data_IF_867730604853
#
_entry.id   IF_867730604853
#
_cell.length_a   1.000
_cell.length_b   1.000
_cell.length_c   1.000
_cell.angle_alpha   90.00
_cell.angle_beta   90.00
_cell.angle_gamma   90.00
#
_symmetry.space_group_name_H-M   'P 1'
#
loop_
_entity.id
_entity.type
_entity.pdbx_description
1 polymer ?
#
# COMPACT_ATOMS: atom_id res chain seq x y z
N UNK A 1 2.76 -61.28 -49.96
CA UNK A 1 2.10 -60.81 -49.04
C UNK A 1 3.09 -59.52 -48.31
N UNK A 2 3.62 -58.34 -49.12
CA UNK A 2 4.00 -57.20 -48.80
C UNK A 2 3.46 -56.45 -47.61
N UNK A 3 4.26 -56.75 -46.31
CA UNK A 3 3.82 -55.42 -45.30
C UNK A 3 4.10 -53.91 -45.17
N UNK A 4 2.92 -53.57 -45.45
CA UNK A 4 2.84 -52.21 -45.11
C UNK A 4 3.61 -51.41 -43.67
N UNK A 5 4.61 -50.97 -43.77
CA UNK A 5 5.37 -50.04 -42.39
C UNK A 5 4.51 -49.01 -42.93
N UNK A 6 3.77 -48.87 -42.18
CA UNK A 6 3.27 -47.35 -41.46
C UNK A 6 4.05 -46.49 -41.04
N UNK A 7 4.55 -45.41 -42.38
CA UNK A 7 5.58 -43.92 -42.02
C UNK A 7 5.07 -43.80 -40.11
N UNK A 8 5.92 -43.41 -39.64
CA UNK A 8 6.65 -43.17 -38.28
C UNK A 8 7.11 -41.83 -38.62
N UNK A 9 6.22 -41.14 -38.75
CA UNK A 9 6.20 -39.29 -37.94
C UNK A 9 5.05 -38.74 -37.23
N UNK A 10 5.71 -39.22 -35.75
CA UNK A 10 4.90 -38.87 -35.04
C UNK A 10 5.77 -38.20 -34.02
N UNK A 11 5.42 -37.44 -33.21
CA UNK A 11 6.44 -36.49 -32.06
C UNK A 11 6.63 -37.37 -31.06
N UNK A 12 8.27 -38.15 -30.74
CA UNK A 12 8.84 -38.48 -29.92
C UNK A 12 8.40 -38.45 -28.48
N UNK A 13 7.86 -40.02 -27.84
CA UNK A 13 7.03 -39.50 -26.10
C UNK A 13 8.32 -39.03 -25.63
N UNK A 14 9.35 -38.86 -26.25
CA UNK A 14 10.34 -38.75 -25.35
C UNK A 14 10.89 -36.67 -25.38
N UNK A 15 10.58 -36.30 -26.90
CA UNK A 15 10.72 -34.96 -27.09
C UNK A 15 9.41 -34.35 -26.45
N UNK A 16 8.04 -35.32 -26.14
CA UNK A 16 6.61 -34.94 -24.95
C UNK A 16 7.15 -34.50 -23.86
N UNK A 17 7.72 -35.59 -23.40
CA UNK A 17 8.04 -35.91 -21.65
C UNK A 17 8.95 -34.47 -21.48
N UNK A 18 10.21 -33.98 -21.98
CA UNK A 18 11.16 -32.88 -22.49
C UNK A 18 10.58 -32.02 -22.40
N UNK A 19 9.20 -31.25 -22.93
CA UNK A 19 8.60 -30.09 -23.22
C UNK A 19 7.41 -30.22 -21.40
N UNK A 20 7.48 -31.43 -21.69
CA UNK A 20 6.16 -31.30 -20.57
C UNK A 20 6.81 -30.70 -18.99
N UNK A 21 8.28 -31.24 -19.10
CA UNK A 21 9.07 -31.53 -17.75
C UNK A 21 10.06 -29.76 -17.52
N UNK A 22 9.86 -29.18 -19.16
CA UNK A 22 10.62 -27.62 -19.10
C UNK A 22 9.29 -26.89 -18.31
N UNK A 23 8.21 -27.63 -19.32
CA UNK A 23 7.07 -26.65 -18.93
C UNK A 23 6.26 -26.58 -16.89
N UNK A 24 6.45 -27.58 -16.73
CA UNK A 24 6.46 -28.11 -15.53
C UNK A 24 7.20 -27.35 -14.13
N UNK A 25 8.56 -27.37 -15.13
CA UNK A 25 10.02 -26.45 -14.17
C UNK A 25 9.62 -25.10 -14.04
N UNK A 26 9.32 -24.26 -15.33
CA UNK A 26 9.08 -22.95 -15.26
C UNK A 26 7.44 -22.32 -14.68
N UNK A 27 7.04 -23.19 -14.64
CA UNK A 27 5.81 -23.18 -14.38
C UNK A 27 6.00 -23.13 -12.45
N UNK A 28 6.78 -24.10 -12.03
CA UNK A 28 6.78 -24.23 -10.22
C UNK A 28 7.69 -23.22 -10.23
N UNK A 29 9.21 -22.96 -11.01
CA UNK A 29 9.91 -21.32 -10.29
C UNK A 29 9.02 -20.08 -10.62
N UNK A 30 8.08 -19.83 -11.34
CA UNK A 30 7.26 -18.88 -11.99
C UNK A 30 6.42 -18.88 -10.18
N UNK A 31 5.37 -20.02 -10.15
CA UNK A 31 4.68 -20.11 -8.68
C UNK A 31 5.81 -19.27 -7.30
N UNK A 32 6.74 -19.66 -7.19
CA UNK A 32 7.72 -19.88 -6.41
C UNK A 32 7.90 -18.14 -6.18
N UNK A 33 8.39 -17.28 -6.90
CA UNK A 33 8.73 -16.30 -7.67
C UNK A 33 7.60 -15.05 -7.36
N UNK A 34 6.35 -15.51 -7.67
CA UNK A 34 5.26 -14.94 -7.49
C UNK A 34 4.55 -14.92 -5.90
N UNK A 35 4.86 -16.09 -5.27
CA UNK A 35 4.85 -16.24 -3.91
C UNK A 35 5.34 -15.00 -3.08
N UNK A 36 6.92 -14.99 -3.69
CA UNK A 36 7.89 -14.38 -2.88
C UNK A 36 7.99 -12.82 -3.04
N UNK A 37 7.54 -12.61 -4.04
CA UNK A 37 6.84 -11.03 -4.59
C UNK A 37 5.45 -10.46 -3.99
N UNK A 38 4.67 -11.59 -3.64
CA UNK A 38 3.73 -11.26 -2.50
C UNK A 38 3.98 -11.16 -1.36
N UNK A 39 5.04 -12.15 -0.30
CA UNK A 39 5.51 -11.97 0.81
C UNK A 39 6.69 -10.86 1.19
N UNK A 40 7.60 -10.53 0.11
CA UNK A 40 8.03 -9.21 0.37
C UNK A 40 7.60 -8.21 0.61
N UNK A 41 6.17 -7.78 -0.23
CA UNK A 41 6.21 -6.44 -0.42
C UNK A 41 5.15 -6.25 -0.09
N UNK A 42 4.05 -7.07 0.95
CA UNK A 42 2.96 -6.96 1.87
C UNK A 42 3.50 -5.97 3.30
N UNK A 43 4.94 -6.27 3.77
CA UNK A 43 5.60 -5.97 4.65
C UNK A 43 6.37 -4.56 4.61
N UNK A 44 6.68 -4.69 3.47
CA UNK A 44 6.99 -3.04 3.04
C UNK A 44 5.80 -2.20 2.92
N UNK A 45 5.20 -2.36 2.39
CA UNK A 45 4.02 -1.42 2.10
C UNK A 45 3.25 -1.01 3.78
N UNK A 46 2.94 -2.23 4.36
CA UNK A 46 2.08 -2.37 5.66
C UNK A 46 3.09 -1.25 6.70
N UNK A 47 4.40 -1.15 6.54
CA UNK A 47 5.52 -0.61 7.25
C UNK A 47 5.32 1.11 6.65
N UNK A 48 5.64 1.35 5.49
CA UNK A 48 4.75 2.53 4.29
C UNK A 48 3.68 3.34 5.18
N UNK A 49 3.04 2.40 5.18
CA UNK A 49 1.64 2.85 5.93
C UNK A 49 1.48 3.54 7.27
N UNK A 50 1.99 2.69 8.31
CA UNK A 50 2.31 2.80 9.70
C UNK A 50 3.02 4.18 9.59
N UNK A 51 3.86 4.60 9.14
CA UNK A 51 5.02 5.39 8.83
C UNK A 51 4.35 6.90 8.05
N UNK A 52 3.48 6.31 7.24
CA UNK A 52 2.89 7.90 6.80
C UNK A 52 1.29 8.18 7.48
N UNK A 53 0.77 7.07 8.59
CA UNK A 53 -0.19 7.82 9.52
C UNK A 53 0.55 8.64 10.82
N UNK A 54 1.68 7.97 11.56
CA UNK A 54 2.08 8.34 12.47
C UNK A 54 2.69 10.11 12.14
N UNK A 55 3.25 9.93 10.43
CA UNK A 55 3.54 11.43 10.43
C UNK A 55 2.55 12.28 10.08
N UNK A 56 1.04 11.68 9.53
CA UNK A 56 -0.24 12.65 9.44
C UNK A 56 -0.64 12.77 10.71
N UNK A 57 -0.51 11.60 11.45
CA UNK A 57 -1.32 12.19 13.20
C UNK A 57 0.33 13.29 14.14
N UNK A 58 1.21 13.21 13.75
CA UNK A 58 2.06 14.29 14.04
C UNK A 58 1.94 15.57 14.17
N UNK A 59 1.75 15.89 12.56
CA UNK A 59 1.41 17.25 11.91
C UNK A 59 0.31 17.83 12.75
N UNK A 60 -0.33 16.92 12.43
CA UNK A 60 -2.24 17.52 13.12
C UNK A 60 -1.85 17.84 14.35
N UNK A 61 -1.16 16.58 15.76
CA UNK A 61 -0.85 17.46 16.86
C UNK A 61 -0.09 18.04 17.11
N UNK A 62 1.10 18.28 16.09
CA UNK A 62 2.10 20.17 16.28
C UNK A 62 1.16 21.18 15.88
N UNK A 63 0.44 21.54 14.84
CA UNK A 63 -0.67 22.39 14.68
C UNK A 63 -1.40 22.23 15.44
N UNK A 64 -2.19 21.52 16.42
CA UNK A 64 -3.22 21.58 17.61
C UNK A 64 -2.32 22.54 18.35
N UNK A 65 -1.11 21.85 18.89
CA UNK A 65 -0.32 22.04 20.27
C UNK A 65 0.12 23.41 20.06
N UNK A 66 0.25 23.94 18.66
CA UNK A 66 0.88 25.10 18.84
C UNK A 66 -0.08 26.81 18.89
N UNK A 67 -1.32 26.35 18.88
CA UNK A 67 -2.38 27.10 19.13
C UNK A 67 -2.72 27.15 20.76
N UNK A 68 -2.44 26.27 21.66
CA UNK A 68 -2.70 26.17 23.08
C UNK A 68 -1.35 27.37 23.81
N UNK A 69 -2.50 27.56 24.57
CA UNK A 69 -2.22 28.59 26.16
C UNK A 69 -1.99 28.79 27.14
N UNK A 70 -2.85 27.26 27.75
CA UNK A 70 -2.85 26.73 29.15
C UNK A 70 -2.95 25.38 28.71
N UNK A 71 -1.56 24.73 29.35
CA UNK A 71 -1.73 22.90 29.01
C UNK A 71 -1.13 22.26 30.25
N UNK A 72 -1.59 21.37 31.13
CA UNK A 72 -1.78 20.05 31.52
C UNK A 72 -1.47 18.72 31.26
N UNK A 73 -0.53 17.86 31.32
CA UNK A 73 -0.04 16.91 31.23
C UNK A 73 -0.94 15.72 32.14
N UNK A 74 -1.81 14.90 32.15
CA UNK A 74 -2.41 14.15 32.99
C UNK A 74 -1.86 12.79 32.41
N UNK A 75 -1.82 12.43 34.62
CA UNK A 75 -1.20 10.70 33.99
C UNK A 75 -2.01 9.67 34.13
N UNK A 76 -3.12 10.08 34.20
CA UNK A 76 -4.73 9.21 33.34
C UNK A 76 -5.67 9.58 32.42
N UNK A 77 -6.02 9.32 32.13
CA UNK A 77 -7.34 9.44 30.70
C UNK A 77 -8.34 10.18 31.86
N UNK A 78 -8.92 11.17 31.35
CA UNK A 78 -10.06 11.81 32.05
C UNK A 78 -11.21 10.93 32.46
N UNK A 79 -11.77 11.13 33.66
CA UNK A 79 -12.74 10.52 33.80
C UNK A 79 -14.37 11.71 33.94
N UNK A 80 -13.66 13.20 34.16
CA UNK A 80 -14.38 14.06 34.05
C UNK A 80 -14.34 15.39 33.03
N UNK A 81 -15.43 16.06 32.51
CA UNK A 81 -14.98 17.07 31.32
C UNK A 81 -15.01 18.42 31.94
N UNK A 82 -14.53 19.16 32.16
CA UNK A 82 -14.78 20.53 31.99
C UNK A 82 -14.86 21.63 30.79
N UNK A 83 -16.08 21.81 30.40
CA UNK A 83 -16.73 22.45 29.46
C UNK A 83 -15.50 23.90 29.01
N UNK A 84 -14.79 24.41 29.83
CA UNK A 84 -13.61 25.56 29.76
C UNK A 84 -12.11 25.25 29.21
N UNK A 85 -12.50 23.76 28.93
CA UNK A 85 -10.87 23.04 28.25
C UNK A 85 -11.24 22.19 27.34
N UNK A 86 -10.21 22.07 26.67
CA UNK A 86 -10.45 20.73 25.73
C UNK A 86 -9.17 19.52 25.99
N UNK A 87 -9.75 18.67 25.47
CA UNK A 87 -9.10 16.97 26.36
C UNK A 87 -9.18 16.27 25.24
N UNK A 88 -7.50 15.85 25.01
CA UNK A 88 -6.90 15.28 23.88
C UNK A 88 -6.12 13.96 25.10
N UNK A 89 -6.94 12.22 23.91
CA UNK A 89 -6.28 10.95 25.15
C UNK A 89 -6.60 10.19 24.58
N UNK A 90 -5.48 9.35 24.66
CA UNK A 90 -5.49 7.98 24.34
C UNK A 90 -6.33 6.76 24.74
N UNK A 91 -6.99 6.00 24.15
CA UNK A 91 -8.24 4.98 24.56
C UNK A 91 -8.45 4.15 23.54
N UNK A 92 -8.22 2.81 23.73
CA UNK A 92 -8.35 1.90 22.69
C UNK A 92 -7.74 1.66 21.43
N UNK A 93 -6.60 2.20 21.18
CA UNK A 93 -5.53 2.57 20.38
C UNK A 93 -6.65 3.63 19.46
N UNK A 94 -6.55 4.93 19.88
CA UNK A 94 -7.88 6.10 19.34
C UNK A 94 -7.46 6.83 19.88
N UNK A 95 -7.26 8.03 18.94
CA UNK A 95 -6.77 9.43 19.84
C UNK A 95 -8.28 9.91 19.88
N UNK A 96 -8.55 10.70 20.42
CA UNK A 96 -10.11 11.08 21.35
C UNK A 96 -9.42 12.47 21.34
N UNK A 97 -10.69 13.68 21.06
CA UNK A 97 -10.75 14.72 20.94
C UNK A 97 -11.95 15.49 21.71
N UNK A 98 -11.49 16.28 22.68
CA UNK A 98 -12.94 16.76 23.18
C UNK A 98 -13.00 18.25 23.02
N UNK A 99 -14.01 19.10 22.68
CA UNK A 99 -13.81 20.76 23.01
C UNK A 99 -15.08 21.40 22.58
N UNK A 100 -15.27 22.74 22.51
CA UNK A 100 -16.22 23.68 22.01
C UNK A 100 -15.83 23.97 21.24
N UNK A 101 -16.68 24.30 20.59
CA UNK A 101 -16.63 25.05 19.23
C UNK A 101 -16.67 26.53 18.99
N UNK A 102 -17.22 27.39 18.22
CA UNK A 102 -17.52 28.88 18.32
C UNK A 102 -18.78 29.15 18.35
N UNK A 103 -19.81 28.12 18.37
CA UNK A 103 -21.00 27.75 18.59
C UNK A 103 -21.20 27.72 19.81
N UNK A 104 -20.66 27.43 20.68
CA UNK A 104 -20.50 26.92 21.80
C UNK A 104 -20.94 25.59 22.57
N UNK A 105 -20.93 24.60 21.24
CA UNK A 105 -21.01 23.40 20.63
C UNK A 105 -19.98 21.98 20.85
N UNK A 106 -20.47 20.90 22.46
CA UNK A 106 -19.44 20.28 22.31
C UNK A 106 -19.09 19.57 21.45
N UNK A 107 -18.33 19.85 21.02
CA UNK A 107 -17.74 18.73 19.29
C UNK A 107 -16.61 17.20 20.56
N UNK A 108 -17.14 15.92 20.17
CA UNK A 108 -15.67 14.96 20.60
C UNK A 108 -15.74 14.59 19.49
N UNK A 109 -14.55 14.60 18.56
CA UNK A 109 -14.30 13.34 17.61
C UNK A 109 -13.12 12.47 18.10
N UNK A 110 -13.07 11.35 17.42
CA UNK A 110 -12.50 10.08 17.41
C UNK A 110 -11.17 9.94 15.97
N UNK A 111 -10.13 9.99 15.94
CA UNK A 111 -9.14 9.98 15.50
C UNK A 111 -9.00 8.31 15.13
N UNK A 112 -9.74 7.73 13.80
CA UNK A 112 -9.79 6.65 13.72
C UNK A 112 -8.51 6.35 12.41
N UNK A 113 -7.75 5.39 12.83
CA UNK A 113 -6.65 4.69 12.41
C UNK A 113 -6.92 3.23 12.17
N UNK A 114 -6.56 3.52 10.72
CA UNK A 114 -6.25 1.97 10.47
C UNK A 114 -5.20 0.85 11.38
N UNK A 115 -3.84 1.57 11.87
CA UNK A 115 -2.89 0.39 12.26
C UNK A 115 -2.86 1.14 14.13
N UNK A 116 -2.02 0.05 14.40
CA UNK A 116 -1.94 0.15 16.23
C UNK A 116 -1.03 1.01 16.65
N UNK A 117 -1.01 2.13 16.74
CA UNK A 117 -0.96 3.17 16.93
C UNK A 117 -0.65 4.05 18.00
N UNK A 118 0.05 4.67 18.94
CA UNK A 118 0.39 5.15 20.68
C UNK A 118 0.71 6.21 20.49
N UNK A 119 0.12 7.62 21.16
CA UNK A 119 0.45 8.61 21.37
C UNK A 119 1.07 8.58 23.05
N UNK A 120 2.44 9.40 23.49
CA UNK A 120 2.79 9.54 24.65
C UNK A 120 3.41 10.91 24.76
N UNK A 121 2.38 11.76 25.63
CA UNK A 121 3.28 13.23 25.59
C UNK A 121 4.45 13.53 26.73
N UNK A 122 5.13 14.15 26.36
CA UNK A 122 6.83 14.44 27.38
C UNK A 122 6.85 15.84 27.62
N UNK A 123 7.04 16.19 28.43
CA UNK A 123 7.62 17.46 29.13
C UNK A 123 9.04 17.58 28.00
N UNK A 124 9.14 18.65 27.69
CA UNK A 124 10.45 18.79 26.53
C UNK A 124 11.70 19.47 27.60
N UNK A 125 12.72 18.56 27.39
CA UNK A 125 14.04 19.02 27.99
C UNK A 125 14.90 20.00 27.13
N UNK A 126 16.15 20.03 28.06
CA UNK A 126 17.26 21.15 26.88
C UNK A 126 17.89 20.00 26.93
N UNK A 127 19.38 20.57 25.83
CA UNK A 127 20.24 19.56 25.71
C UNK A 127 21.06 19.42 27.30
N UNK A 128 20.71 19.90 28.25
CA UNK A 128 21.65 19.93 29.74
C UNK A 128 20.60 19.07 30.47
N UNK A 129 19.53 18.57 30.23
CA UNK A 129 18.32 17.44 30.44
C UNK A 129 17.68 18.72 31.74
N UNK A 130 17.18 20.11 31.83
CA UNK A 130 16.44 20.44 32.76
C UNK A 130 15.06 20.50 31.53
N UNK A 131 14.21 20.60 32.22
CA UNK A 131 13.00 20.64 31.56
C UNK A 131 12.37 22.00 31.32
N UNK A 132 12.03 21.91 30.14
CA UNK A 132 11.96 23.76 29.73
C UNK A 132 10.13 24.38 29.76
N UNK A 133 9.93 24.88 29.94
CA UNK A 133 8.79 25.24 30.69
C UNK A 133 7.83 25.72 29.79
N UNK A 134 7.96 26.07 28.10
CA UNK A 134 6.90 25.97 27.42
C UNK A 134 7.12 25.11 25.64
N UNK A 135 8.09 23.65 26.70
CA UNK A 135 8.56 22.81 24.93
C UNK A 135 7.49 21.40 25.78
N UNK A 136 6.77 21.08 24.46
CA UNK A 136 5.98 20.02 24.91
C UNK A 136 6.58 19.07 23.82
N UNK A 137 6.86 17.85 24.28
CA UNK A 137 7.66 16.50 22.97
C UNK A 137 5.99 15.81 23.01
N UNK A 138 5.98 15.22 22.16
CA UNK A 138 5.38 14.08 21.94
C UNK A 138 5.58 13.13 20.74
N UNK A 139 5.31 12.07 21.49
CA UNK A 139 5.61 10.34 20.34
C UNK A 139 4.84 9.52 20.12
N UNK A 140 4.70 9.43 19.00
CA UNK A 140 3.59 8.55 18.11
C UNK A 140 4.37 7.46 18.01
N UNK A 141 4.15 6.31 18.39
CA UNK A 141 4.69 5.08 18.38
C UNK A 141 3.53 3.93 17.61
N UNK A 142 4.39 2.64 16.97
CA UNK A 142 3.61 1.76 16.61
C UNK A 142 3.73 0.85 17.27
N UNK A 143 2.71 0.04 17.66
CA UNK A 143 2.99 -1.36 18.16
C UNK A 143 2.78 -2.67 17.29
N UNK A 144 2.44 -2.21 15.97
CA UNK A 144 2.63 -3.20 14.68
C UNK A 144 3.78 -3.32 14.01
N UNK A 145 4.71 -2.42 14.04
CA UNK A 145 6.13 -1.63 13.05
C UNK A 145 6.80 -1.56 14.45
N UNK A 146 8.33 -1.64 14.52
CA UNK A 146 9.48 -1.07 14.62
C UNK A 146 9.45 0.43 14.19
N UNK A 147 8.57 1.65 14.27
CA UNK A 147 8.62 2.92 13.68
C UNK A 147 8.04 3.54 15.20
N UNK A 148 8.48 4.59 15.59
CA UNK A 148 8.29 5.76 16.13
C UNK A 148 8.62 7.21 15.75
N UNK A 149 7.81 7.89 15.98
CA UNK A 149 8.13 9.54 15.49
C UNK A 149 8.00 10.83 16.89
N UNK A 150 8.76 11.12 17.09
CA UNK A 150 9.22 12.26 17.93
C UNK A 150 9.08 13.13 17.64
N UNK A 151 7.78 14.45 17.66
CA UNK A 151 7.95 15.62 17.53
C UNK A 151 7.66 16.50 18.80
N UNK A 152 8.27 18.13 18.52
CA UNK A 152 8.21 18.77 19.52
C UNK A 152 7.92 19.91 19.01
N UNK A 153 6.67 20.57 20.14
CA UNK A 153 6.06 21.81 20.10
C UNK A 153 6.52 22.96 20.86
N UNK A 154 7.12 24.24 20.65
CA UNK A 154 7.06 25.27 21.12
C UNK A 154 5.54 25.91 21.61
N UNK A 155 5.59 26.20 22.94
CA UNK A 155 3.47 26.35 22.86
C UNK A 155 4.27 28.28 23.02
N UNK A 156 4.21 28.74 21.99
CA UNK A 156 4.49 29.57 21.75
C UNK A 156 3.71 31.46 22.37
N UNK A 157 1.94 30.44 22.36
CA UNK A 157 0.96 31.35 23.52
C UNK A 157 0.73 31.03 24.79
N UNK A 158 1.88 30.61 24.85
CA UNK A 158 2.19 30.36 27.01
C UNK A 158 2.82 31.55 27.49
N UNK A 159 2.15 32.14 28.31
CA UNK A 159 2.71 33.30 28.66
C UNK A 159 3.84 32.73 29.30
N UNK A 160 4.72 34.24 29.19
CA UNK A 160 6.10 34.33 29.72
C UNK A 160 6.22 33.53 31.35
N UNK A 161 5.34 33.56 32.54
CA UNK A 161 5.56 33.14 33.31
C UNK A 161 4.58 31.63 33.60
N UNK A 162 3.76 31.43 32.53
CA UNK A 162 2.96 29.90 32.83
C UNK A 162 4.04 28.84 32.49
N UNK A 163 3.75 27.98 32.98
CA UNK A 163 4.61 26.30 32.69
C UNK A 163 3.68 24.95 32.61
N UNK A 164 3.95 24.32 31.38
CA UNK A 164 3.16 23.39 31.71
C UNK A 164 3.20 22.18 32.95
N UNK A 165 1.54 22.24 33.10
CA UNK A 165 1.38 21.85 34.73
C UNK A 165 1.07 20.23 34.71
N UNK A 166 0.76 19.52 35.58
CA UNK A 166 0.97 18.34 36.00
C UNK A 166 2.16 17.23 35.11
N UNK A 167 1.97 16.30 35.13
CA UNK A 167 3.13 15.20 35.21
C UNK A 167 4.00 15.69 34.15
N UNK A 168 5.21 14.68 34.27
CA UNK A 168 6.34 14.70 33.38
C UNK A 168 5.91 13.69 31.71
N UNK A 169 5.18 12.89 32.21
CA UNK A 169 4.66 12.54 30.74
C UNK A 169 3.81 11.41 31.12
N UNK A 170 2.83 11.57 30.02
CA UNK A 170 1.48 11.23 30.31
C UNK A 170 0.59 10.70 28.48
N UNK A 171 -0.21 10.25 28.82
CA UNK A 171 -1.23 9.37 27.69
C UNK A 171 -2.03 11.07 27.29
N UNK A 172 -2.64 11.86 27.88
CA UNK A 172 -3.59 12.89 28.00
C UNK A 172 -3.18 13.70 28.18
N UNK A 173 -3.83 15.00 27.59
CA UNK A 173 -3.87 16.28 27.73
C UNK A 173 -4.81 17.03 27.93
N UNK A 174 -4.90 18.14 28.90
CA UNK A 174 -5.99 19.14 29.13
C UNK A 174 -5.68 20.69 28.98
N UNK A 175 -5.84 21.17 28.02
CA UNK A 175 -5.74 22.44 27.84
C UNK A 175 -6.63 23.41 27.53
N UNK A 176 -6.09 24.63 26.95
CA UNK A 176 -7.61 26.15 26.83
C UNK A 176 -6.13 26.04 25.42
N UNK A 177 -6.94 26.72 24.01
CA UNK A 177 -6.66 26.84 23.00
C UNK A 177 -7.77 27.91 22.66
N UNK A 178 -6.77 29.11 21.95
CA UNK A 178 -7.58 30.05 20.76
C UNK A 178 -8.25 29.54 19.75
N UNK A 179 -8.04 28.83 19.05
CA UNK A 179 -8.53 27.81 17.90
C UNK A 179 -8.03 26.45 17.51
N UNK A 180 -8.83 25.37 17.56
CA UNK A 180 -8.70 24.25 17.08
C UNK A 180 -8.99 23.90 15.39
N UNK A 181 -8.78 23.20 14.88
CA UNK A 181 -8.87 22.42 13.91
C UNK A 181 -9.75 21.52 13.74
N UNK A 182 -10.74 21.65 13.95
CA UNK A 182 -12.13 21.06 13.77
C UNK A 182 -11.78 19.46 12.84
N UNK A 183 -11.43 19.96 11.81
CA UNK A 183 -11.05 18.97 10.91
C UNK A 183 -9.59 18.44 10.50
N UNK A 184 -9.35 17.14 11.19
CA UNK A 184 -8.13 16.36 11.03
C UNK A 184 -7.87 16.31 9.30
N UNK A 185 -6.83 16.64 8.75
CA UNK A 185 -6.27 16.13 7.47
C UNK A 185 -6.39 14.96 7.11
N UNK A 186 -7.42 15.05 6.78
CA UNK A 186 -8.66 13.49 5.73
C UNK A 186 -6.94 12.79 5.32
N UNK A 187 -6.53 12.07 6.00
CA UNK A 187 -5.43 10.70 5.31
C UNK A 187 -5.87 10.50 4.27
N UNK A 188 -4.61 10.96 2.72
CA UNK A 188 -5.19 10.69 1.92
C UNK A 188 -4.75 9.62 1.55
N UNK A 189 -5.63 8.27 2.06
CA UNK A 189 -5.91 6.94 1.40
C UNK A 189 -6.04 7.25 -0.12
N UNK A 190 -6.39 8.21 -0.46
CA UNK A 190 -6.70 7.87 -1.84
C UNK A 190 -5.15 8.39 -2.80
N UNK A 191 -4.34 8.51 -2.48
CA UNK A 191 -3.10 8.06 -2.82
C UNK A 191 -2.70 6.39 -2.87
N UNK A 192 -4.18 5.57 -2.86
CA UNK A 192 -4.25 4.09 -2.85
C UNK A 192 -5.04 3.96 -4.06
N UNK A 193 -5.09 3.20 -4.84
CA UNK A 193 -5.89 3.28 -6.26
C UNK A 193 -7.47 3.03 -5.82
N UNK A 194 -8.31 4.11 -5.18
CA UNK A 194 -9.42 4.30 -4.67
C UNK A 194 -10.60 3.56 -5.42
N UNK A 195 -10.63 3.37 -6.76
CA UNK A 195 -11.38 2.33 -7.31
C UNK A 195 -11.29 1.47 -7.11
N UNK A 196 -9.69 0.96 -7.20
CA UNK A 196 -9.75 -0.75 -6.68
C UNK A 196 -9.93 -0.98 -5.02
N UNK A 197 -9.10 -0.21 -4.15
CA UNK A 197 -9.78 -0.21 -2.51
C UNK A 197 -11.54 -0.58 -2.65
N UNK A 198 -11.93 0.36 -3.36
CA UNK A 198 -13.95 0.27 -3.22
C UNK A 198 -13.81 -1.05 -3.81
N UNK A 199 -13.55 -1.32 -4.56
CA UNK A 199 -13.88 -2.59 -5.15
C UNK A 199 -13.21 -4.33 -4.94
N UNK A 200 -12.38 -4.03 -3.81
CA UNK A 200 -11.86 -5.27 -3.25
C UNK A 200 -12.01 -5.01 -1.45
N UNK A 201 -12.51 -3.58 -1.40
CA UNK A 201 -13.27 -3.55 -0.24
C UNK A 201 -11.67 -3.49 1.76
N UNK A 202 -10.63 -3.72 0.70
CA UNK A 202 -9.17 -3.51 1.62
C UNK A 202 -8.05 -2.79 0.57
N UNK A 203 -7.16 -1.70 1.11
CA UNK A 203 -5.97 -1.36 0.36
C UNK A 203 -4.68 -2.91 0.47
N UNK A 204 -5.20 -3.33 1.55
CA UNK A 204 -4.08 -4.69 1.60
C UNK A 204 -4.45 -5.86 1.12
N UNK A 205 -5.11 -5.68 0.36
CA UNK A 205 -5.52 -6.69 -1.24
C UNK A 205 -4.37 -6.70 -1.91
N UNK A 206 -3.84 -7.88 -2.34
CA UNK A 206 -2.49 -8.12 -2.84
C UNK A 206 -2.96 -7.67 -4.49
N UNK A 207 -4.02 -7.47 -5.45
CA UNK A 207 -4.47 -7.69 -6.44
C UNK A 207 -3.97 -5.31 -6.24
N UNK A 208 -4.99 -4.59 -4.99
CA UNK A 208 -4.59 -3.19 -5.28
C UNK A 208 -3.01 -3.14 -4.98
N UNK A 209 -2.52 -3.49 -3.74
CA UNK A 209 -0.81 -3.32 -3.61
C UNK A 209 -0.24 -3.17 -5.08
N UNK A 210 -0.30 -4.15 -5.97
CA UNK A 210 0.07 -4.60 -7.39
C UNK A 210 -0.23 -3.46 -8.34
N UNK A 211 -1.89 -2.51 -8.24
CA UNK A 211 -1.89 -1.72 -9.11
C UNK A 211 -1.17 -0.90 -9.05
N UNK A 212 -0.90 -0.45 -7.26
CA UNK A 212 -0.32 1.07 -6.71
C UNK A 212 1.29 0.87 -7.29
N UNK A 213 1.33 0.02 -6.97
CA UNK A 213 3.03 -0.76 -7.37
C UNK A 213 3.00 0.17 -9.30
N UNK A 214 2.28 -0.77 -9.72
CA UNK A 214 2.48 -0.29 -11.21
C UNK A 214 2.20 1.09 -11.19
N UNK A 215 1.31 2.00 -10.71
CA UNK A 215 1.26 3.22 -10.64
C UNK A 215 2.94 3.64 -10.68
N UNK A 216 3.21 3.34 -9.44
CA UNK A 216 4.24 4.04 -8.59
C UNK A 216 6.00 3.91 -9.30
N UNK A 217 5.69 3.09 -9.83
CA UNK A 217 7.31 2.77 -10.58
C UNK A 217 7.03 2.94 -12.02
N UNK A 218 6.05 2.82 -12.42
CA UNK A 218 5.97 2.66 -14.11
C UNK A 218 4.79 3.48 -15.05
N UNK A 219 4.09 3.92 -14.15
CA UNK A 219 2.77 5.06 -14.67
C UNK A 219 3.56 6.53 -14.30
N UNK A 220 4.55 6.77 -13.17
CA UNK A 220 5.23 8.05 -12.81
C UNK A 220 6.25 8.57 -13.87
N UNK A 221 7.13 7.32 -14.43
CA UNK A 221 8.01 7.47 -14.91
C UNK A 221 7.73 8.30 -16.07
N UNK A 222 6.95 7.89 -17.02
CA UNK A 222 6.34 8.57 -18.16
C UNK A 222 4.98 9.77 -18.05
N UNK A 223 5.64 10.79 -19.14
CA UNK A 223 5.07 11.80 -19.22
C UNK A 223 3.44 11.96 -19.13
N UNK A 224 3.21 10.53 -19.66
CA UNK A 224 1.48 10.68 -20.40
C UNK A 224 1.12 9.72 -19.37
N UNK A 225 1.89 8.77 -18.23
CA UNK A 225 1.33 8.02 -17.06
C UNK A 225 0.99 9.25 -16.01
N UNK A 226 1.90 10.06 -15.61
CA UNK A 226 1.45 11.56 -14.81
C UNK A 226 -0.25 12.06 -15.31
N UNK A 227 -0.22 12.59 -16.45
CA UNK A 227 -1.64 13.02 -17.11
C UNK A 227 -2.72 11.75 -16.91
N UNK A 228 -2.18 10.69 -16.96
CA UNK A 228 -3.38 9.65 -17.13
C UNK A 228 -3.68 9.63 -15.49
N UNK A 229 -2.55 9.43 -14.44
CA UNK A 229 -3.34 9.03 -12.75
C UNK A 229 -3.64 10.69 -12.34
N UNK A 230 -3.11 11.98 -12.86
CA UNK A 230 -3.88 12.82 -12.38
C UNK A 230 -5.51 12.73 -12.97
N UNK A 231 -5.80 12.85 -14.32
CA UNK A 231 -7.05 11.99 -14.83
C UNK A 231 -7.85 11.03 -13.83
N UNK A 232 -7.29 10.38 -13.78
CA UNK A 232 -7.81 9.41 -12.70
C UNK A 232 -8.05 9.35 -11.12
N UNK A 233 -7.27 10.26 -10.73
CA UNK A 233 -7.65 10.68 -9.24
C UNK A 233 -8.88 11.86 -9.65
N UNK A 234 -8.64 12.81 -10.13
CA UNK A 234 -10.09 14.04 -10.54
C UNK A 234 -11.43 13.36 -10.97
N UNK A 235 -11.51 11.78 -11.32
CA UNK A 235 -12.85 11.51 -11.27
C UNK A 235 -12.82 10.02 -10.69
N UNK A 236 -11.82 9.63 -9.92
CA UNK A 236 -12.12 8.37 -9.19
C UNK A 236 -13.12 8.49 -7.90
N UNK A 237 -12.75 9.74 -7.14
CA UNK A 237 -13.52 10.21 -5.72
C UNK A 237 -15.00 9.54 -5.93
N UNK A 238 -15.81 10.48 -6.89
CA UNK A 238 -17.10 10.19 -7.04
C UNK A 238 -17.95 8.58 -7.39
N UNK A 239 -16.83 8.07 -8.54
CA UNK A 239 -17.57 6.74 -8.44
C UNK A 239 -16.86 5.81 -7.81
N UNK A 240 -15.73 6.29 -7.01
CA UNK A 240 -15.83 5.08 -5.84
C UNK A 240 -16.75 4.92 -5.04
N UNK A 241 -17.23 5.72 -4.71
CA UNK A 241 -18.41 5.88 -3.25
C UNK A 241 -19.76 4.98 -4.68
N UNK A 242 -20.46 5.11 -5.26
CA UNK A 242 -21.15 4.48 -6.20
C UNK A 242 -20.96 3.27 -6.34
N UNK A 243 -19.54 2.85 -6.68
CA UNK A 243 -19.06 1.43 -6.75
C UNK A 243 -19.16 0.34 -5.07
N UNK A 244 -18.88 1.08 -4.03
CA UNK A 244 -18.67 0.77 -3.06
C UNK A 244 -20.11 0.11 -2.18
N UNK A 245 -21.19 1.39 -2.55
CA UNK A 245 -22.27 0.88 -2.44
C UNK A 245 -22.98 -0.42 -3.16
N UNK A 246 -22.25 -0.98 -4.25
CA UNK A 246 -22.94 -1.77 -4.67
C UNK A 246 -22.29 -3.12 -5.05
N UNK A 247 -22.87 -4.11 -4.86
CA UNK A 247 -22.13 -5.47 -4.70
C UNK A 247 -22.10 -6.18 -6.51
N UNK A 248 -22.44 -5.52 -7.05
CA UNK A 248 -22.13 -6.23 -8.72
C UNK A 248 -21.85 -5.15 -9.44
N UNK A 249 -21.60 -3.44 -9.29
CA UNK A 249 -20.28 -3.07 -9.47
C UNK A 249 -18.99 -3.21 -9.17
N UNK A 250 -19.17 -3.87 -8.24
CA UNK A 250 -17.79 -4.31 -7.54
C UNK A 250 -17.42 -5.36 -7.82
N UNK A 251 -18.12 -6.54 -8.88
CA UNK A 251 -17.63 -7.28 -9.27
C UNK A 251 -17.44 -7.35 -10.77
N UNK A 252 -17.84 -5.95 -11.35
CA UNK A 252 -17.88 -5.56 -12.63
C UNK A 252 -16.72 -5.15 -12.49
N UNK A 253 -16.30 -4.29 -11.90
CA UNK A 253 -14.68 -3.70 -11.41
C UNK A 253 -13.91 -4.60 -11.23
N UNK A 254 -13.86 -5.33 -10.22
CA UNK A 254 -12.93 -6.62 -10.42
C UNK A 254 -12.14 -6.97 -11.66
N UNK A 255 -13.43 -7.46 -12.42
CA UNK A 255 -13.42 -8.12 -13.77
C UNK A 255 -12.75 -7.69 -14.98
N UNK A 256 -12.77 -5.94 -14.56
CA UNK A 256 -12.05 -5.28 -15.47
C UNK A 256 -10.47 -4.97 -15.01
N UNK A 257 -10.57 -4.79 -13.61
CA UNK A 257 -9.49 -4.64 -13.28
C UNK A 257 -8.45 -5.91 -13.45
N UNK A 258 -8.92 -7.33 -13.77
CA UNK A 258 -7.89 -8.35 -13.94
C UNK A 258 -7.01 -8.15 -14.82
N UNK A 259 -7.12 -7.71 -16.27
CA UNK A 259 -6.20 -7.81 -17.39
C UNK A 259 -5.17 -7.01 -16.92
N UNK A 260 -5.88 -5.54 -16.15
CA UNK A 260 -4.90 -4.72 -15.90
C UNK A 260 -3.40 -5.23 -14.47
N UNK A 261 -4.59 -5.85 -13.44
CA UNK A 261 -3.51 -6.72 -12.36
C UNK A 261 -2.55 -7.42 -12.99
N UNK A 262 -2.90 -8.82 -14.27
CA UNK A 262 -1.72 -9.00 -14.67
C UNK A 262 -1.07 -8.39 -15.50
N UNK A 263 -1.60 -7.43 -16.01
CA UNK A 263 -0.18 -6.83 -17.27
C UNK A 263 0.71 -6.22 -16.26
N UNK A 264 0.31 -5.61 -15.56
CA UNK A 264 1.18 -4.76 -13.81
C UNK A 264 2.08 -6.22 -13.39
N UNK A 265 1.61 -7.05 -12.93
CA UNK A 265 2.48 -7.57 -12.33
C UNK A 265 3.46 -8.67 -13.41
N UNK A 266 3.75 -8.69 -14.58
CA UNK A 266 3.92 -9.28 -15.65
C UNK A 266 5.33 -8.00 -16.02
N UNK A 267 5.01 -6.35 -15.86
CA UNK A 267 6.00 -5.33 -16.20
C UNK A 267 6.74 -5.20 -14.59
N UNK A 268 6.12 -4.99 -13.60
CA UNK A 268 7.19 -4.59 -12.37
C UNK A 268 7.99 -5.87 -11.73
N UNK A 269 7.87 -7.05 -12.40
CA UNK A 269 8.82 -8.10 -12.07
C UNK A 269 9.80 -8.38 -13.57
N UNK A 270 10.86 -7.97 -13.26
CA UNK A 270 12.04 -7.86 -13.81
C UNK A 270 12.55 -9.72 -14.32
N UNK A 271 11.88 -10.55 -13.70
CA UNK A 271 12.37 -11.96 -13.70
C UNK A 271 10.95 -12.44 -14.46
N UNK A 272 9.24 -12.05 -14.61
CA UNK A 272 8.53 -12.66 -15.57
C UNK A 272 8.73 -12.14 -16.72
N UNK A 273 9.15 -10.63 -17.06
CA UNK A 273 10.13 -10.32 -18.29
C UNK A 273 11.22 -11.40 -18.93
N UNK A 274 11.73 -11.60 -17.96
CA UNK A 274 12.86 -12.70 -18.51
C UNK A 274 11.88 -13.98 -18.59
N UNK A 275 11.17 -14.52 -18.24
CA UNK A 275 10.15 -15.57 -18.23
C UNK A 275 9.09 -15.67 -19.53
N UNK A 276 8.72 -14.33 -19.72
CA UNK A 276 8.20 -14.02 -21.46
C UNK A 276 9.04 -14.37 -22.66
N UNK A 277 10.03 -13.89 -22.48
CA UNK A 277 11.32 -13.77 -23.56
C UNK A 277 11.79 -15.64 -23.57
N UNK A 278 11.89 -16.33 -22.38
CA UNK A 278 12.14 -17.47 -22.49
C UNK A 278 11.10 -18.64 -23.01
N UNK A 279 9.89 -18.02 -22.70
CA UNK A 279 8.74 -18.50 -22.76
C UNK A 279 8.56 -18.66 -24.75
N UNK A 280 8.55 -17.55 -25.02
CA UNK A 280 8.71 -16.87 -26.53
C UNK A 280 9.69 -17.65 -27.11
N UNK A 281 11.21 -17.81 -26.55
CA UNK A 281 11.97 -18.47 -27.31
C UNK A 281 11.46 -20.06 -26.70
N UNK A 282 11.00 -20.93 -26.05
CA UNK A 282 10.68 -22.22 -25.94
C UNK A 282 9.58 -22.30 -26.95
N UNK A 283 8.76 -21.72 -26.91
CA UNK A 283 7.78 -22.07 -28.10
C UNK A 283 8.14 -21.83 -29.33
N UNK A 284 9.31 -20.91 -29.70
CA UNK A 284 10.11 -20.91 -31.41
C UNK A 284 10.73 -21.93 -31.07
N UNK A 285 11.50 -22.30 -30.25
CA UNK A 285 12.00 -23.71 -30.71
C UNK A 285 11.29 -24.78 -30.65
N UNK A 286 10.34 -25.02 -30.22
CA UNK A 286 9.20 -26.20 -30.25
C UNK A 286 8.52 -25.96 -31.67
N UNK A 287 8.40 -24.24 -32.02
CA UNK A 287 7.99 -24.43 -33.39
C UNK A 287 8.95 -24.95 -34.72
N UNK A 288 9.88 -24.37 -34.25
CA UNK A 288 11.52 -24.69 -35.19
C UNK A 288 11.69 -26.51 -34.71
N UNK A 289 11.35 -27.01 -34.49
CA UNK A 289 11.61 -28.37 -33.98
C UNK A 289 9.96 -29.21 -34.58
N UNK A 290 8.96 -28.83 -34.68
CA UNK A 290 7.90 -29.34 -35.46
C UNK A 290 7.96 -28.72 -36.72
N UNK A 291 8.86 -27.27 -37.00
CA UNK A 291 8.80 -27.53 -38.56
C UNK A 291 9.80 -28.02 -39.25
N UNK A 292 10.76 -27.99 -38.18
CA UNK A 292 12.20 -29.15 -38.40
C UNK A 292 11.78 -30.46 -39.14
N UNK A 293 11.02 -31.46 -37.98
CA UNK A 293 10.05 -32.37 -38.78
C UNK A 293 9.37 -32.49 -39.90
N UNK A 294 8.72 -31.23 -40.52
CA UNK A 294 8.25 -31.41 -41.61
C UNK A 294 8.65 -30.99 -42.50
N UNK A 295 9.82 -30.34 -42.66
CA UNK A 295 10.95 -29.60 -43.77
C UNK A 295 11.69 -31.20 -44.21
N UNK A 296 12.24 -32.07 -43.29
CA UNK A 296 12.83 -33.06 -43.66
C UNK A 296 12.00 -34.03 -44.51
N UNK A 297 10.25 -34.19 -43.87
CA UNK A 297 9.44 -35.14 -44.71
C UNK A 297 9.58 -34.44 -46.77
N UNK A 298 9.97 -33.12 -47.34
CA UNK A 298 9.63 -32.65 -48.48
C UNK A 298 11.54 -33.53 -49.05
N UNK A 299 12.45 -33.02 -48.26
CA UNK A 299 13.73 -33.11 -48.83
C UNK A 299 13.41 -35.05 -49.53
N UNK A 300 13.45 -35.93 -48.42
CA UNK A 300 12.75 -37.33 -48.85
C UNK A 300 12.49 -37.24 -49.42
N UNK A 301 11.85 -37.11 -50.57
CA UNK A 301 10.50 -37.27 -51.14
C UNK A 301 10.93 -36.84 -52.51
N UNK A 302 12.13 -35.94 -52.87
CA UNK A 302 13.03 -35.73 -53.91
C UNK A 302 14.53 -36.87 -54.22
N UNK A 303 14.88 -37.32 -53.29
CA UNK A 303 16.03 -38.30 -53.10
C UNK A 303 15.70 -39.55 -54.19
N UNK A 304 14.19 -39.40 -54.07
CA UNK A 304 14.31 -41.37 -54.50
C UNK A 304 13.74 -41.27 -56.29
N UNK A 305 13.73 -40.13 -56.86
CA UNK A 305 13.56 -40.41 -58.64
C UNK A 305 14.72 -40.58 -59.12
N UNK A 306 16.28 -41.05 -58.85
CA UNK A 306 17.03 -41.10 -59.35
C UNK A 306 18.02 -42.66 -59.54
N UNK A 307 17.18 -43.31 -59.94
CA UNK A 307 18.19 -44.42 -60.44
C UNK A 307 17.00 -45.50 -61.24
N UNK A 308 17.01 -45.38 -62.25
CA UNK A 308 16.50 -46.87 -62.78
C UNK A 308 16.20 -46.14 -64.89
N UNK A 309 17.87 -46.58 -64.99
CA UNK A 309 17.59 -47.27 -66.12
C UNK A 309 18.67 -48.51 -66.27
#
# INVERSE_FOLDING_TARGET
MKKNVLGKDGVTLMELLIVISLMLLVMGLGYSLYFYAQKSFSNYEARWIVQNEARSISRYLEDQLDTIYQLEILDSNPVSFDDEYAYLWNEDNQIHIRYIDDDDEVVSTTLNHESDLTVEFIRGKDSKGNFINNFLQFQVVSNDVDYSVLNGVELRNLGKNMSIEGGNTGNSLKFKTVSLISELPEMDYSTFCVVATASYGSYQEPAVMLLRRFRDEFLNDFGLGRTFVRFYYNHSKPLSQVIARSGVLRLLTRILLYPLIAVAGMILNPVFRLYGFMYMNCMLIAYILLKKSTLSVLYGRMGNFSCKQ
#
